data_IF_382716778983
#
_entry.id   IF_382716778983
#
_cell.length_a   1.000
_cell.length_b   1.000
_cell.length_c   1.000
_cell.angle_alpha   90.00
_cell.angle_beta   90.00
_cell.angle_gamma   90.00
#
_symmetry.space_group_name_H-M   'P 1'
#
loop_
_entity.id
_entity.type
_entity.pdbx_description
1 polymer ?
#
# COMPACT_ATOMS: atom_id res chain seq x y z
N UNK A 1 34.26 30.87 37.09
CA UNK A 1 34.62 29.85 36.95
C UNK A 1 33.60 28.62 36.33
N UNK A 2 34.08 28.08 34.84
CA UNK A 2 35.17 27.89 34.02
C UNK A 2 33.59 27.55 32.79
N UNK A 3 34.55 28.05 32.09
CA UNK A 3 33.58 27.79 30.21
C UNK A 3 34.37 26.62 30.14
N UNK A 4 33.46 25.89 28.98
CA UNK A 4 34.17 24.46 28.28
C UNK A 4 33.96 25.04 26.75
N UNK A 5 35.02 24.86 25.87
CA UNK A 5 35.51 25.07 24.33
C UNK A 5 35.31 23.96 23.50
N UNK A 6 35.02 24.36 22.71
CA UNK A 6 34.54 23.91 21.28
C UNK A 6 35.68 22.86 20.69
N UNK A 7 34.90 21.40 20.39
CA UNK A 7 36.37 20.35 20.04
C UNK A 7 35.38 20.02 18.22
N UNK A 8 36.12 20.70 17.31
CA UNK A 8 35.80 20.30 15.82
C UNK A 8 36.89 19.28 15.75
N UNK A 9 36.72 18.43 15.25
CA UNK A 9 37.76 17.08 14.53
C UNK A 9 36.73 16.29 13.65
N UNK A 10 36.67 17.01 12.39
CA UNK A 10 38.06 16.57 11.47
C UNK A 10 37.94 15.18 11.35
N UNK A 11 37.43 14.70 10.09
CA UNK A 11 37.23 13.71 9.07
C UNK A 11 37.39 13.91 7.93
N UNK A 12 38.54 13.27 7.18
CA UNK A 12 39.60 13.51 6.34
C UNK A 12 38.26 12.73 5.07
N UNK A 13 37.74 13.35 4.16
CA UNK A 13 37.44 12.94 2.49
C UNK A 13 38.39 11.55 2.46
N UNK A 14 37.74 10.33 2.07
CA UNK A 14 38.32 9.76 0.59
C UNK A 14 37.11 9.51 -0.04
N UNK A 15 37.25 10.23 -1.42
CA UNK A 15 36.99 10.07 -2.84
C UNK A 15 37.31 8.73 -3.18
N UNK A 16 36.12 7.77 -3.23
CA UNK A 16 36.17 6.39 -3.82
C UNK A 16 35.47 6.81 -5.65
N UNK A 17 36.39 7.28 -6.46
CA UNK A 17 35.57 7.26 -7.76
C UNK A 17 35.35 6.27 -8.40
N UNK A 18 34.30 5.55 -8.88
CA UNK A 18 33.61 4.98 -9.45
C UNK A 18 33.22 5.15 -10.49
N UNK A 19 33.87 5.08 -11.82
CA UNK A 19 33.29 4.86 -13.36
C UNK A 19 32.13 4.97 -13.25
N UNK A 20 31.32 6.31 -13.86
CA UNK A 20 30.36 6.35 -14.84
C UNK A 20 30.21 5.93 -16.19
N UNK A 21 29.70 4.03 -16.38
CA UNK A 21 29.39 3.61 -17.08
C UNK A 21 27.96 4.11 -18.13
N UNK A 22 28.56 4.39 -18.96
CA UNK A 22 27.31 5.98 -19.95
C UNK A 22 26.38 4.35 -20.08
N UNK A 23 25.04 4.54 -19.84
CA UNK A 23 24.44 4.12 -20.07
C UNK A 23 23.36 5.01 -20.48
N UNK A 24 23.15 5.35 -21.64
CA UNK A 24 22.59 5.98 -22.38
C UNK A 24 21.00 5.42 -22.29
N UNK A 25 19.96 6.40 -22.64
CA UNK A 25 18.58 6.05 -23.29
C UNK A 25 18.38 4.85 -24.38
N UNK A 26 18.14 3.60 -23.92
CA UNK A 26 17.92 2.72 -25.03
C UNK A 26 16.54 3.11 -25.76
N UNK A 27 16.04 3.70 -26.75
CA UNK A 27 14.72 3.89 -27.29
C UNK A 27 14.04 2.63 -27.02
N UNK A 28 12.73 2.60 -26.43
CA UNK A 28 11.63 1.56 -26.66
C UNK A 28 11.22 1.33 -27.99
N UNK A 29 11.12 -0.44 -28.04
CA UNK A 29 10.92 -0.15 -29.56
C UNK A 29 9.32 -0.04 -29.53
N UNK A 30 9.02 0.50 -30.61
CA UNK A 30 7.45 0.67 -31.10
C UNK A 30 6.88 -0.65 -30.83
N UNK A 31 5.24 -0.48 -30.63
CA UNK A 31 4.53 -1.48 -30.23
C UNK A 31 4.13 -2.05 -31.52
N UNK A 32 4.20 -3.44 -31.62
CA UNK A 32 4.03 -4.12 -32.95
C UNK A 32 2.19 -4.16 -33.43
N UNK A 33 1.78 -4.04 -34.44
CA UNK A 33 0.36 -3.77 -34.54
C UNK A 33 -0.15 -5.80 -33.87
N UNK A 34 -1.03 -5.27 -32.99
CA UNK A 34 -1.97 -6.82 -32.42
C UNK A 34 -2.77 -7.06 -33.56
N UNK A 35 -1.75 -8.20 -34.79
CA UNK A 35 -3.43 -8.34 -35.83
C UNK A 35 -4.50 -9.28 -34.72
N UNK A 36 -5.23 -8.81 -35.18
CA UNK A 36 -6.81 -8.99 -34.35
C UNK A 36 -7.17 -10.49 -34.87
N UNK A 37 -6.72 -11.45 -34.04
CA UNK A 37 -7.43 -12.86 -34.26
C UNK A 37 -8.76 -12.74 -34.19
N UNK A 38 -9.15 -13.44 -35.36
CA UNK A 38 -10.80 -13.46 -35.16
C UNK A 38 -11.22 -14.66 -34.41
N UNK A 39 -11.83 -14.79 -33.26
CA UNK A 39 -12.79 -15.50 -32.55
C UNK A 39 -13.70 -16.26 -33.60
N UNK A 40 -13.26 -17.77 -32.82
CA UNK A 40 -13.65 -18.75 -33.53
C UNK A 40 -15.02 -18.97 -32.52
N UNK A 41 -16.05 -19.83 -33.78
CA UNK A 41 -17.81 -19.94 -32.98
C UNK A 41 -17.29 -20.90 -31.37
N UNK A 42 -18.21 -20.81 -30.37
CA UNK A 42 -18.33 -21.39 -29.47
C UNK A 42 -19.08 -22.70 -29.72
N UNK A 43 -18.52 -23.22 -29.71
CA UNK A 43 -19.17 -24.84 -29.18
C UNK A 43 -19.77 -25.41 -27.88
N UNK A 44 -20.39 -25.69 -27.32
CA UNK A 44 -21.45 -25.97 -25.94
C UNK A 44 -20.80 -27.69 -25.86
N UNK A 45 -19.71 -27.25 -25.28
CA UNK A 45 -18.66 -28.78 -24.98
C UNK A 45 -19.53 -29.13 -23.85
N UNK A 46 -19.97 -29.69 -23.01
CA UNK A 46 -20.24 -30.00 -21.45
C UNK A 46 -19.29 -31.22 -21.21
N UNK A 47 -18.77 -30.89 -20.52
CA UNK A 47 -17.29 -31.26 -19.64
C UNK A 47 -17.20 -31.17 -18.47
N UNK A 48 -18.03 -32.07 -17.77
CA UNK A 48 -17.95 -32.23 -16.18
C UNK A 48 -16.48 -32.89 -15.24
N UNK A 49 -16.08 -31.19 -15.03
CA UNK A 49 -14.45 -31.25 -14.44
C UNK A 49 -14.97 -32.07 -13.10
N UNK A 50 -13.78 -33.15 -12.16
CA UNK A 50 -14.28 -33.05 -11.00
C UNK A 50 -13.92 -32.23 -9.70
N UNK A 51 -14.65 -32.63 -8.96
CA UNK A 51 -14.80 -32.07 -7.56
C UNK A 51 -13.35 -32.38 -7.10
N UNK A 52 -12.26 -30.90 -6.95
CA UNK A 52 -11.17 -30.54 -5.96
C UNK A 52 -12.14 -30.28 -4.72
N UNK A 53 -10.98 -30.95 -3.87
CA UNK A 53 -11.08 -30.10 -2.97
C UNK A 53 -11.83 -29.27 -2.48
N UNK A 54 -12.68 -28.94 -1.25
CA UNK A 54 -13.58 -27.73 -0.79
C UNK A 54 -13.06 -27.14 0.29
N UNK A 55 -12.04 -26.00 -0.39
CA UNK A 55 -11.43 -25.21 0.78
C UNK A 55 -12.21 -24.61 2.32
N UNK A 56 -11.62 -25.34 3.31
CA UNK A 56 -12.34 -25.35 4.53
C UNK A 56 -12.96 -23.86 4.89
N UNK A 57 -14.51 -23.95 5.02
CA UNK A 57 -15.01 -22.36 5.29
C UNK A 57 -14.81 -22.06 6.13
N UNK A 58 -14.30 -20.94 6.05
CA UNK A 58 -13.47 -19.81 7.24
C UNK A 58 -14.64 -18.85 7.20
N UNK A 59 -15.73 -19.33 7.87
CA UNK A 59 -16.70 -18.34 8.40
C UNK A 59 -17.22 -18.97 9.74
N UNK A 60 -16.55 -18.77 11.05
CA UNK A 60 -17.25 -19.02 12.40
C UNK A 60 -16.22 -17.73 13.50
N UNK A 61 -16.86 -17.04 13.59
CA UNK A 61 -16.39 -15.98 14.46
C UNK A 61 -16.58 -14.22 13.63
N UNK A 62 -17.48 -14.13 13.52
CA UNK A 62 -18.14 -12.47 12.79
C UNK A 62 -18.65 -12.51 14.34
N UNK A 63 -18.10 -11.78 15.18
CA UNK A 63 -18.55 -11.31 16.68
C UNK A 63 -18.53 -9.71 16.42
N UNK A 64 -20.18 -9.56 15.74
CA UNK A 64 -20.42 -8.39 15.57
C UNK A 64 -20.16 -6.97 16.43
N UNK A 65 -19.42 -7.14 17.52
CA UNK A 65 -19.63 -6.04 18.58
C UNK A 65 -18.38 -5.82 18.67
N UNK A 66 -17.23 -6.61 18.52
CA UNK A 66 -15.95 -6.64 19.20
C UNK A 66 -14.96 -5.26 18.36
N UNK A 67 -15.45 -4.39 18.68
CA UNK A 67 -14.85 -2.86 18.12
C UNK A 67 -13.68 -2.89 18.94
N UNK A 68 -12.54 -3.22 18.11
CA UNK A 68 -11.14 -3.49 18.41
C UNK A 68 -11.04 -1.83 19.33
N UNK A 69 -10.54 -2.27 20.54
CA UNK A 69 -9.97 -0.36 20.74
C UNK A 69 -8.74 -0.18 20.42
N UNK A 70 -9.09 1.10 19.56
CA UNK A 70 -7.87 1.25 18.89
C UNK A 70 -6.65 0.54 17.62
N UNK A 71 -7.26 0.39 16.60
CA UNK A 71 -6.57 -0.12 15.83
C UNK A 71 -5.05 0.56 15.24
N UNK A 72 -4.63 -0.27 16.15
CA UNK A 72 -2.44 0.24 16.08
C UNK A 72 -2.24 -0.54 14.70
N UNK A 73 -0.82 0.27 14.13
CA UNK A 73 -0.63 -0.36 12.71
C UNK A 73 -1.19 -0.32 11.40
N UNK A 74 -1.70 0.56 11.31
CA UNK A 74 -2.71 0.77 10.34
C UNK A 74 -1.60 1.67 9.56
N UNK A 75 -1.63 1.10 7.75
CA UNK A 75 -1.29 1.66 6.88
C UNK A 75 -1.98 2.92 6.25
N UNK A 76 -1.87 3.98 5.86
CA UNK A 76 -3.18 4.97 5.17
C UNK A 76 -2.33 4.65 3.74
N UNK A 77 -3.42 4.73 3.02
CA UNK A 77 -3.35 4.17 1.35
C UNK A 77 -4.16 5.05 0.75
N UNK A 78 -4.08 6.22 -0.60
CA UNK A 78 -4.99 6.94 -0.71
C UNK A 78 -5.54 6.08 -2.00
N UNK A 79 -7.05 5.66 -1.49
CA UNK A 79 -8.06 4.86 -2.44
C UNK A 79 -7.74 3.51 -3.01
N UNK A 80 -8.62 2.94 -3.11
CA UNK A 80 -8.25 2.11 -4.69
C UNK A 80 -7.18 1.64 -5.05
N UNK A 81 -6.36 2.94 -5.40
CA UNK A 81 -5.53 3.04 -6.42
C UNK A 81 -3.70 2.69 -5.25
N UNK A 82 -3.90 3.41 -4.28
CA UNK A 82 -3.21 3.20 -3.31
C UNK A 82 -2.67 1.80 -2.23
N UNK A 83 -4.18 1.53 -2.50
CA UNK A 83 -4.11 0.37 -1.95
C UNK A 83 -3.38 -1.05 -3.09
N UNK A 84 -3.86 -0.92 -4.29
CA UNK A 84 -3.37 -1.88 -4.96
C UNK A 84 -1.97 -1.45 -4.91
N UNK A 85 -1.29 -0.16 -5.34
CA UNK A 85 0.03 0.26 -5.45
C UNK A 85 0.96 -0.69 -4.09
N UNK A 86 0.12 -0.25 -2.80
CA UNK A 86 0.69 -1.22 -1.55
C UNK A 86 0.88 -2.44 -1.29
N UNK A 87 -0.35 -3.27 -1.77
CA UNK A 87 -0.32 -4.36 -2.13
C UNK A 87 0.53 -5.39 -3.27
N UNK A 88 0.86 -4.32 -4.32
CA UNK A 88 1.82 -5.07 -5.19
C UNK A 88 3.54 -4.62 -4.97
N UNK A 89 4.00 -3.87 -3.84
CA UNK A 89 4.55 -3.81 -3.41
C UNK A 89 5.58 -4.37 -2.35
N UNK A 90 4.62 -5.13 -2.19
CA UNK A 90 4.79 -6.56 -0.77
C UNK A 90 5.45 -7.24 -1.44
N UNK A 91 6.40 -8.08 -0.72
CA UNK A 91 7.82 -8.83 -0.92
C UNK A 91 7.66 -9.78 0.37
N UNK A 92 8.01 -11.26 0.02
CA UNK A 92 7.66 -12.40 1.12
C UNK A 92 9.90 -12.19 1.33
N UNK A 93 9.94 -13.18 2.33
CA UNK A 93 11.58 -12.64 2.70
C UNK A 93 12.30 -13.27 1.54
N UNK A 94 11.62 -14.12 0.62
CA UNK A 94 12.33 -14.80 -0.73
C UNK A 94 12.69 -14.09 -1.73
N UNK A 95 11.73 -12.73 -1.46
CA UNK A 95 11.31 -12.33 -3.11
C UNK A 95 10.66 -12.14 -3.86
N UNK A 96 9.76 -13.48 -3.37
CA UNK A 96 8.39 -13.87 -4.26
C UNK A 96 7.14 -12.51 -4.31
N UNK A 97 6.45 -12.65 -4.93
CA UNK A 97 4.83 -12.28 -4.70
C UNK A 97 4.11 -13.10 -3.85
N UNK A 98 3.21 -12.27 -2.77
CA UNK A 98 2.83 -13.08 -1.71
C UNK A 98 1.39 -13.54 -2.27
N UNK A 99 0.63 -14.78 -1.62
CA UNK A 99 -1.22 -14.70 -2.26
C UNK A 99 -1.18 -13.40 -0.79
N UNK A 100 -2.32 -12.90 -1.65
CA UNK A 100 -3.07 -11.36 -0.56
C UNK A 100 -4.34 -11.99 -0.79
N UNK A 101 -5.23 -11.48 0.06
CA UNK A 101 -6.88 -11.87 0.39
C UNK A 101 -6.86 -10.78 1.10
N UNK A 102 -8.22 -10.54 1.01
CA UNK A 102 -9.01 -8.99 1.64
C UNK A 102 -9.87 -9.94 2.66
N UNK A 103 -10.08 -9.89 4.17
CA UNK A 103 -10.66 -10.77 5.10
C UNK A 103 -12.01 -9.70 5.34
N UNK A 104 -11.99 -8.49 4.95
CA UNK A 104 -13.37 -7.45 4.87
C UNK A 104 -12.49 -6.78 5.82
N UNK A 105 -13.87 -5.41 6.31
CA UNK A 105 -13.82 -4.83 7.34
C UNK A 105 -12.76 -4.98 8.75
N UNK A 106 -12.06 -4.48 9.30
CA UNK A 106 -11.39 -4.54 10.36
C UNK A 106 -11.77 -4.23 11.86
N UNK A 107 -12.44 -2.97 11.38
CA UNK A 107 -12.80 -1.99 12.15
C UNK A 107 -12.74 -0.61 12.05
N UNK A 108 -13.27 0.33 12.62
CA UNK A 108 -12.87 1.60 12.78
C UNK A 108 -11.64 2.48 13.28
N UNK A 109 -11.28 3.60 12.73
CA UNK A 109 -10.25 4.40 13.38
C UNK A 109 -10.90 4.67 14.72
N UNK A 110 -11.80 5.07 14.86
CA UNK A 110 -12.59 5.72 16.38
C UNK A 110 -13.27 4.91 16.79
N UNK A 111 -13.81 4.60 17.83
CA UNK A 111 -15.38 4.02 18.47
C UNK A 111 -16.19 4.64 17.80
N UNK A 112 -17.58 3.76 17.36
CA UNK A 112 -18.92 4.39 17.05
C UNK A 112 -19.56 4.11 18.64
N UNK A 113 -20.16 5.30 18.72
CA UNK A 113 -21.11 5.01 20.40
C UNK A 113 -22.66 5.50 19.61
N UNK A 114 -23.04 5.17 18.30
CA UNK A 114 -24.52 5.37 18.06
C UNK A 114 -24.90 5.31 16.76
N UNK A 115 -26.21 5.28 16.69
CA UNK A 115 -27.05 4.95 15.41
C UNK A 115 -26.20 6.32 14.13
N UNK A 116 -26.02 7.55 15.20
CA UNK A 116 -25.37 8.72 13.83
C UNK A 116 -24.07 8.56 13.64
N UNK A 117 -23.21 8.01 14.48
CA UNK A 117 -21.94 7.69 13.48
C UNK A 117 -21.93 6.37 12.58
N UNK A 118 -22.84 5.89 12.27
CA UNK A 118 -23.29 4.81 11.08
C UNK A 118 -23.53 6.23 9.77
N UNK A 119 -24.25 7.29 9.94
CA UNK A 119 -24.57 7.96 9.11
C UNK A 119 -23.35 9.03 8.76
N UNK A 120 -22.53 9.87 9.67
CA UNK A 120 -21.42 9.93 9.98
C UNK A 120 -19.89 9.77 8.87
N UNK A 121 -19.97 7.99 9.56
CA UNK A 121 -19.20 7.38 8.63
C UNK A 121 -18.93 6.95 7.27
N UNK A 122 -20.71 6.76 6.57
CA UNK A 122 -21.07 7.17 5.33
C UNK A 122 -20.65 7.94 4.49
N UNK A 123 -20.79 9.19 5.24
CA UNK A 123 -20.50 10.30 4.58
C UNK A 123 -19.18 10.52 4.68
N UNK A 124 -17.99 10.38 5.74
CA UNK A 124 -16.78 10.52 5.46
C UNK A 124 -16.10 9.69 4.79
N UNK A 125 -16.88 8.12 3.94
CA UNK A 125 -16.16 7.84 3.51
C UNK A 125 -16.60 8.08 1.95
N UNK A 126 -17.84 8.59 1.60
CA UNK A 126 -18.67 9.04 0.58
C UNK A 126 -17.78 10.56 0.02
N UNK A 127 -17.41 10.67 0.85
CA UNK A 127 -17.30 12.96 0.87
C UNK A 127 -15.65 12.43 0.59
N UNK A 128 -14.66 12.03 0.95
CA UNK A 128 -13.09 11.66 1.54
C UNK A 128 -12.91 13.14 1.74
N UNK A 129 -13.37 14.32 2.62
CA UNK A 129 -13.00 15.37 2.90
C UNK A 129 -12.11 15.34 4.02
N UNK A 130 -11.02 16.55 4.12
CA UNK A 130 -10.54 16.10 5.66
C UNK A 130 -11.06 16.28 7.06
N UNK A 131 -10.74 15.72 8.04
CA UNK A 131 -11.80 15.56 8.64
C UNK A 131 -11.58 17.10 9.33
N UNK A 132 -12.60 17.40 10.50
CA UNK A 132 -12.29 18.94 11.02
C UNK A 132 -11.77 18.47 12.32
N UNK A 133 -11.16 19.68 13.00
CA UNK A 133 -10.56 19.60 14.18
C UNK A 133 -11.67 19.04 15.07
N UNK A 134 -11.07 18.03 16.42
CA UNK A 134 -11.87 17.31 16.93
C UNK A 134 -13.38 16.40 16.42
N UNK A 135 -13.39 16.56 15.17
CA UNK A 135 -14.28 15.26 14.91
C UNK A 135 -13.85 13.84 14.56
N UNK A 136 -14.56 12.77 15.35
CA UNK A 136 -13.88 11.70 14.86
C UNK A 136 -13.76 11.29 14.01
N UNK A 137 -12.88 10.51 13.80
CA UNK A 137 -12.31 9.73 12.70
C UNK A 137 -12.83 8.43 12.34
N UNK A 138 -13.89 8.59 11.62
CA UNK A 138 -15.02 7.23 11.67
C UNK A 138 -14.69 6.11 10.21
N UNK A 139 -13.80 6.37 9.49
CA UNK A 139 -13.61 5.79 8.56
C UNK A 139 -13.32 4.27 8.84
N UNK A 140 -13.85 3.03 7.92
CA UNK A 140 -13.49 1.99 8.03
C UNK A 140 -11.86 1.26 7.64
N UNK A 141 -11.60 0.58 8.13
CA UNK A 141 -9.73 0.44 8.18
C UNK A 141 -10.09 -1.88 7.47
N UNK A 142 -9.70 -2.15 6.48
CA UNK A 142 -9.86 -2.99 5.95
C UNK A 142 -8.59 -4.26 6.52
N UNK A 143 -8.74 -5.32 6.26
CA UNK A 143 -8.06 -5.97 6.91
C UNK A 143 -7.47 -6.65 5.65
N UNK A 144 -6.28 -7.38 5.37
CA UNK A 144 -6.14 -8.06 3.98
C UNK A 144 -4.87 -9.35 5.11
N UNK A 145 -4.89 -10.45 4.75
CA UNK A 145 -4.43 -11.49 4.88
C UNK A 145 -3.31 -12.02 3.69
N UNK A 146 -1.93 -11.92 4.02
CA UNK A 146 -0.69 -11.80 3.40
C UNK A 146 -0.25 -13.30 3.37
N UNK A 147 0.32 -13.95 3.07
CA UNK A 147 0.58 -15.45 2.74
C UNK A 147 1.84 -15.96 1.82
N UNK A 148 2.78 -15.75 2.67
CA UNK A 148 4.46 -16.16 2.12
C UNK A 148 4.46 -17.55 2.67
N UNK A 149 5.49 -18.33 1.53
CA UNK A 149 5.97 -19.49 1.39
C UNK A 149 5.81 -20.19 3.34
N UNK A 150 6.53 -19.13 4.20
CA UNK A 150 7.15 -19.31 5.62
C UNK A 150 6.19 -18.71 6.42
N UNK A 151 5.18 -17.74 6.01
CA UNK A 151 4.88 -17.04 6.79
C UNK A 151 3.51 -16.25 6.63
N UNK A 152 2.44 -16.16 7.50
CA UNK A 152 1.21 -15.76 7.32
C UNK A 152 0.69 -14.48 7.88
N UNK A 153 0.91 -13.03 7.26
CA UNK A 153 0.45 -11.84 7.90
C UNK A 153 -0.38 -10.92 8.09
N UNK A 154 -0.77 -10.22 8.73
CA UNK A 154 -2.18 -9.60 8.56
C UNK A 154 -1.62 -7.85 8.81
N UNK A 155 -2.18 -7.60 7.51
CA UNK A 155 -2.03 -6.10 7.43
C UNK A 155 -3.54 -4.90 7.64
N UNK A 156 -3.46 -3.71 8.25
CA UNK A 156 -4.55 -3.30 8.04
C UNK A 156 -4.32 -1.88 7.23
N UNK A 157 -5.04 -1.96 6.35
CA UNK A 157 -5.26 -0.56 5.52
C UNK A 157 -6.12 0.05 5.78
N UNK A 158 -5.75 1.64 5.72
CA UNK A 158 -7.32 2.97 5.71
C UNK A 158 -6.72 3.32 4.36
N UNK A 159 -8.07 3.27 3.61
CA UNK A 159 -7.92 3.49 2.24
C UNK A 159 -8.49 5.21 2.20
N UNK A 160 -8.50 6.03 3.05
CA UNK A 160 -9.72 7.63 3.36
C UNK A 160 -9.06 8.46 3.42
N UNK A 161 -7.87 8.29 4.14
CA UNK A 161 -6.72 9.00 4.51
C UNK A 161 -5.95 9.58 3.63
N UNK A 162 -6.33 10.46 2.32
CA UNK A 162 -5.70 10.77 1.25
C UNK A 162 -4.38 11.90 1.19
N UNK A 163 -3.83 11.67 2.73
CA UNK A 163 -3.40 13.27 3.24
C UNK A 163 -1.94 13.51 1.78
N UNK A 164 -2.13 14.72 1.31
CA UNK A 164 -0.63 14.86 0.50
C UNK A 164 0.46 14.16 1.27
N UNK A 165 0.97 13.03 0.60
CA UNK A 165 2.01 13.18 1.46
C UNK A 165 3.06 14.03 1.43
N UNK A 166 3.75 14.80 2.09
CA UNK A 166 4.88 15.78 2.16
C UNK A 166 5.68 15.28 1.04
N UNK A 167 6.53 15.47 0.10
CA UNK A 167 7.33 14.88 -0.76
C UNK A 167 8.67 14.58 -0.22
N UNK A 168 8.07 13.02 0.19
CA UNK A 168 9.13 11.96 0.75
C UNK A 168 10.69 12.50 0.89
N UNK A 169 11.72 13.33 1.83
CA UNK A 169 12.30 13.86 1.92
C UNK A 169 13.69 12.85 1.24
N UNK A 170 13.71 12.16 0.63
CA UNK A 170 14.19 11.31 -0.27
C UNK A 170 14.61 11.63 -1.42
N UNK A 171 13.84 12.94 -2.13
CA UNK A 171 13.98 13.00 -3.60
C UNK A 171 15.39 13.37 -3.35
N UNK A 172 16.11 13.00 -4.35
CA UNK A 172 17.61 13.50 -4.49
C UNK A 172 17.51 14.92 -4.63
N UNK A 173 18.81 15.74 -4.27
CA UNK A 173 18.47 16.64 -4.91
C UNK A 173 18.77 16.73 -6.04
N UNK A 174 18.24 17.73 -6.90
CA UNK A 174 18.28 17.66 -8.31
C UNK A 174 19.62 18.43 -8.78
N UNK A 175 20.24 17.43 -9.54
CA UNK A 175 21.68 17.88 -9.77
C UNK A 175 21.98 19.16 -10.04
N UNK A 176 22.82 19.79 -8.75
CA UNK A 176 23.10 21.46 -9.09
C UNK A 176 23.27 21.35 -10.55
N UNK A 177 22.48 22.36 -11.20
CA UNK A 177 22.69 22.51 -12.89
C UNK A 177 24.33 23.51 -12.54
N UNK A 178 24.78 22.45 -13.52
CA UNK A 178 26.21 22.42 -14.02
C UNK A 178 26.21 24.09 -14.69
N UNK A 179 27.40 25.04 -14.44
CA UNK A 179 27.86 25.82 -15.26
C UNK A 179 27.09 25.94 -17.15
N UNK A 180 26.37 26.93 -17.16
CA UNK A 180 26.18 28.58 -18.27
C UNK A 180 27.22 29.01 -18.34
N UNK A 181 28.21 28.59 -19.56
CA UNK A 181 29.37 29.58 -20.06
C UNK A 181 28.78 30.74 -19.77
#
# INVERSE_FOLDING_TARGET
MRAQSIGIAGAVFWFAACLVAACGPRAAPAPAPTSRTAEPPVDAGAGSAPAGDAAPASSEGRGEDAEAPGLTGVAEVCEPAGERAYLAAVRCASGERPRVRRLGIAGYRSPRRGPDDYARSADQVRTRRPLAPGEPDLHPVDRFEIRCPDATRFVLLDMYHCEPRPPSSGAAPAPDGADRP
#
